data_IF_367333965753
#
_entry.id   IF_367333965753
#
_cell.length_a   1.000
_cell.length_b   1.000
_cell.length_c   1.000
_cell.angle_alpha   90.00
_cell.angle_beta   90.00
_cell.angle_gamma   90.00
#
_symmetry.space_group_name_H-M   'P 1'
#
loop_
_entity.id
_entity.type
_entity.pdbx_description
1 polymer ?
#
# COMPACT_ATOMS: atom_id res chain seq x y z
N UNK A 1 11.66 21.97 14.70
CA UNK A 1 12.97 21.69 14.78
C UNK A 1 12.80 19.76 14.70
N UNK A 2 13.10 19.45 13.60
CA UNK A 2 12.64 17.92 13.00
C UNK A 2 13.86 16.78 13.66
N UNK A 3 13.89 15.95 14.16
CA UNK A 3 14.90 15.14 14.85
C UNK A 3 15.94 14.75 13.98
N UNK A 4 17.10 14.74 13.95
CA UNK A 4 17.93 13.94 13.29
C UNK A 4 18.18 12.82 12.94
N UNK A 5 17.92 12.78 11.62
CA UNK A 5 18.05 10.75 11.41
C UNK A 5 18.57 10.64 9.97
N UNK A 6 19.06 9.62 9.96
CA UNK A 6 20.00 9.16 9.63
C UNK A 6 19.26 7.93 8.40
N UNK A 7 19.47 8.10 7.48
CA UNK A 7 18.69 7.00 6.32
C UNK A 7 19.40 6.20 5.21
N UNK A 8 19.78 4.84 5.27
CA UNK A 8 20.44 4.31 4.95
C UNK A 8 19.98 3.27 3.75
N UNK A 9 19.76 3.57 2.69
CA UNK A 9 19.28 2.14 1.90
C UNK A 9 20.55 1.55 1.01
N UNK A 10 20.50 0.37 1.34
CA UNK A 10 21.57 -0.45 0.80
C UNK A 10 21.33 -1.28 -0.16
N UNK A 11 21.73 -1.85 -1.09
CA UNK A 11 21.53 -2.76 -2.30
C UNK A 11 23.30 -3.38 -2.87
N UNK A 12 22.82 -4.40 -2.69
CA UNK A 12 23.91 -5.41 -2.71
C UNK A 12 25.03 -4.87 -2.00
N UNK A 13 25.08 -4.54 -0.64
CA UNK A 13 26.02 -4.29 0.58
C UNK A 13 26.35 -3.03 0.10
N UNK A 14 26.44 -2.31 -0.24
CA UNK A 14 26.54 -0.65 -1.12
C UNK A 14 25.59 0.33 -0.24
N UNK A 15 25.60 1.52 0.17
CA UNK A 15 24.84 2.62 0.74
C UNK A 15 25.13 3.08 -0.36
N UNK A 16 23.81 3.28 -1.07
CA UNK A 16 23.19 4.09 -2.39
C UNK A 16 22.57 5.57 -1.67
N UNK A 17 22.10 5.68 -0.63
CA UNK A 17 21.78 6.88 -0.38
C UNK A 17 21.99 7.13 1.19
N UNK A 18 22.40 8.02 1.43
CA UNK A 18 22.48 8.43 3.06
C UNK A 18 22.15 9.85 3.30
N UNK A 19 21.61 9.99 4.39
CA UNK A 19 21.28 11.51 5.11
C UNK A 19 20.99 11.51 6.36
N UNK A 20 21.51 12.59 7.13
CA UNK A 20 21.59 13.09 8.17
C UNK A 20 21.61 14.61 8.89
N UNK A 21 20.90 14.71 9.76
CA UNK A 21 19.91 16.43 9.46
C UNK A 21 19.32 16.77 7.86
N UNK A 22 18.74 15.87 7.58
CA UNK A 22 17.68 16.55 6.69
C UNK A 22 18.96 16.62 4.99
N UNK A 23 20.28 16.75 5.45
CA UNK A 23 21.16 16.80 4.11
C UNK A 23 21.56 15.54 3.63
N UNK A 24 21.74 15.69 2.38
CA UNK A 24 22.09 14.39 1.72
C UNK A 24 23.62 14.43 1.54
N UNK A 25 23.67 12.91 2.28
CA UNK A 25 25.37 12.78 2.26
C UNK A 25 26.02 11.48 1.25
N UNK A 26 25.15 11.08 0.35
CA UNK A 26 25.27 10.61 -0.89
C UNK A 26 24.78 11.02 -2.28
N UNK A 27 25.45 10.71 -2.94
CA UNK A 27 24.85 11.37 -4.16
C UNK A 27 23.76 10.94 -5.24
N UNK A 28 23.62 9.28 -4.82
CA UNK A 28 22.40 8.94 -5.30
C UNK A 28 20.95 9.65 -4.68
N UNK A 29 20.30 9.82 -5.36
CA UNK A 29 18.97 10.73 -5.02
C UNK A 29 17.79 9.24 -4.95
N UNK A 30 18.23 8.09 -5.47
CA UNK A 30 16.90 7.24 -4.85
C UNK A 30 17.65 6.19 -5.43
N UNK A 31 16.95 4.46 -4.93
CA UNK A 31 17.21 3.72 -4.85
C UNK A 31 16.42 2.65 -5.88
N UNK A 32 17.11 1.72 -6.81
CA UNK A 32 16.47 0.83 -7.64
C UNK A 32 16.14 -0.51 -6.96
N UNK A 33 15.09 -1.18 -7.05
CA UNK A 33 14.90 -2.34 -5.95
C UNK A 33 13.99 -3.03 -6.97
N UNK A 34 14.21 -4.37 -6.97
CA UNK A 34 13.43 -5.26 -7.99
C UNK A 34 12.62 -6.01 -7.32
N UNK A 35 11.19 -6.00 -7.28
CA UNK A 35 10.08 -6.71 -6.61
C UNK A 35 9.30 -7.52 -8.19
N UNK A 36 9.42 -9.06 -7.55
CA UNK A 36 8.38 -9.95 -8.86
C UNK A 36 8.60 -9.16 -10.07
N UNK A 37 9.71 -8.77 -10.95
CA UNK A 37 10.05 -8.65 -12.18
C UNK A 37 9.97 -7.13 -12.48
N UNK A 38 9.29 -6.46 -11.04
CA UNK A 38 9.66 -5.07 -11.28
C UNK A 38 10.21 -4.05 -10.88
N UNK A 39 10.63 -3.12 -11.33
CA UNK A 39 11.75 -2.33 -10.32
C UNK A 39 11.05 -0.39 -10.24
N UNK A 40 11.34 -0.59 -8.80
CA UNK A 40 10.65 0.31 -7.88
C UNK A 40 12.15 1.14 -7.91
N UNK A 41 11.75 2.28 -7.98
CA UNK A 41 12.30 3.82 -7.76
C UNK A 41 11.86 4.16 -6.52
N UNK A 42 13.02 4.10 -5.17
CA UNK A 42 12.56 4.54 -4.00
C UNK A 42 12.93 5.79 -3.48
N UNK A 43 13.08 6.68 -3.40
CA UNK A 43 13.69 8.09 -2.34
C UNK A 43 13.81 7.73 -1.30
N UNK A 44 14.89 8.94 -1.01
CA UNK A 44 14.95 8.41 0.22
C UNK A 44 13.79 8.88 1.45
N UNK A 45 13.29 9.83 1.17
CA UNK A 45 11.98 10.13 2.02
C UNK A 45 10.69 9.05 2.30
N UNK A 46 11.06 8.21 1.10
CA UNK A 46 9.61 7.24 0.84
C UNK A 46 9.98 6.17 1.63
N UNK A 47 8.93 5.47 2.42
CA UNK A 47 9.04 4.85 2.95
C UNK A 47 9.10 3.35 1.84
N UNK A 48 10.16 2.20 2.86
CA UNK A 48 9.93 0.93 2.06
C UNK A 48 9.69 -0.11 3.17
N UNK A 49 9.37 -1.12 2.23
CA UNK A 49 9.34 -2.40 3.63
C UNK A 49 11.14 -2.58 4.27
N UNK A 50 11.14 -2.61 5.31
CA UNK A 50 12.45 -3.26 5.94
C UNK A 50 13.18 -4.23 5.36
N UNK A 51 12.21 -5.33 5.82
CA UNK A 51 12.75 -6.58 5.79
C UNK A 51 12.85 -7.32 4.33
N UNK A 52 13.96 -7.55 3.66
CA UNK A 52 14.40 -7.77 2.48
C UNK A 52 13.07 -8.26 1.46
N UNK A 53 12.35 -9.53 1.77
CA UNK A 53 11.97 -10.35 1.46
C UNK A 53 9.99 -9.81 0.83
N UNK A 54 10.12 -8.49 2.18
CA UNK A 54 8.55 -8.57 2.80
C UNK A 54 7.85 -7.71 1.63
N UNK A 55 8.55 -7.00 0.60
CA UNK A 55 7.66 -6.38 -0.72
C UNK A 55 7.31 -7.56 -1.54
N UNK A 56 8.05 -8.36 -1.87
CA UNK A 56 7.27 -9.77 -2.82
C UNK A 56 6.47 -10.40 -2.45
N UNK A 57 6.93 -10.78 -1.05
CA UNK A 57 5.35 -11.91 -0.07
C UNK A 57 4.29 -10.99 0.11
N UNK A 58 4.42 -9.68 0.61
CA UNK A 58 2.93 -9.00 0.67
C UNK A 58 2.51 -8.51 -1.07
N UNK A 59 3.59 -8.30 -1.90
CA UNK A 59 2.40 -8.02 -3.39
C UNK A 59 1.97 -9.86 -3.54
N UNK A 60 2.72 -10.62 -3.39
CA UNK A 60 1.96 -11.85 -4.02
C UNK A 60 0.59 -11.94 -2.99
N UNK A 61 0.93 -11.90 -1.75
CA UNK A 61 -0.02 -11.91 -1.06
C UNK A 61 -1.56 -11.79 -1.33
N UNK A 62 -0.98 -9.80 -1.46
CA UNK A 62 -2.55 -8.96 -1.75
C UNK A 62 -3.12 -9.18 -3.44
N UNK A 63 -2.46 -10.01 -4.45
CA UNK A 63 -2.26 -10.19 -5.62
C UNK A 63 -3.42 -11.11 -5.74
N UNK A 64 -2.84 -12.49 -4.62
CA UNK A 64 -3.19 -13.60 -4.53
C UNK A 64 -4.87 -13.55 -3.98
N UNK A 65 -4.96 -13.03 -2.65
CA UNK A 65 -6.30 -12.81 -2.35
C UNK A 65 -7.12 -11.36 -2.76
N UNK A 66 -6.76 -10.44 -3.48
CA UNK A 66 -7.60 -9.07 -4.58
C UNK A 66 -7.91 -10.27 -5.65
N UNK A 67 -7.85 -10.78 -6.23
CA UNK A 67 -8.31 -11.59 -7.41
C UNK A 67 -8.87 -11.21 -8.20
N UNK A 68 -7.71 -9.98 -8.93
CA UNK A 68 -7.92 -9.07 -9.75
C UNK A 68 -8.65 -9.71 -11.11
N UNK A 69 -9.22 -9.33 -12.01
CA UNK A 69 -9.63 -9.69 -13.47
C UNK A 69 -9.08 -8.43 -14.05
N UNK A 70 -8.87 -9.10 -16.00
CA UNK A 70 -8.67 -7.73 -16.74
C UNK A 70 -10.12 -7.20 -16.60
N UNK A 71 -9.96 -5.31 -16.68
CA UNK A 71 -11.13 -4.59 -17.03
C UNK A 71 -11.79 -4.15 -15.66
N UNK A 72 -11.14 -4.91 -14.86
CA UNK A 72 -10.96 -4.02 -12.61
C UNK A 72 -11.03 -2.59 -12.50
N UNK A 73 -11.85 -1.88 -11.85
CA UNK A 73 -11.32 -0.89 -10.92
C UNK A 73 -11.17 -1.24 -10.06
N UNK A 74 -9.61 -1.07 -9.41
CA UNK A 74 -8.89 -0.85 -8.14
C UNK A 74 -8.21 0.21 -7.67
N UNK A 75 -9.06 0.80 -6.14
CA UNK A 75 -8.29 2.10 -5.62
C UNK A 75 -7.15 1.30 -5.03
N UNK A 76 -6.08 1.73 -4.73
CA UNK A 76 -4.60 1.61 -3.50
C UNK A 76 -4.47 2.77 -2.89
N UNK A 77 -4.99 2.31 -1.53
CA UNK A 77 -5.02 4.04 -0.49
C UNK A 77 -4.19 3.60 0.59
N UNK A 78 -3.10 4.29 0.55
CA UNK A 78 -1.91 4.35 1.36
C UNK A 78 -1.12 4.09 0.39
N UNK A 79 -0.65 4.15 -0.69
CA UNK A 79 0.01 3.61 -1.96
C UNK A 79 1.42 3.52 -1.74
N UNK A 80 1.87 4.34 -0.87
CA UNK A 80 3.20 5.00 -0.91
C UNK A 80 4.19 5.27 -1.99
N UNK A 81 5.32 4.36 -2.51
CA UNK A 81 5.60 4.52 -4.08
C UNK A 81 4.92 3.79 -4.53
N UNK A 82 3.91 2.70 -4.85
CA UNK A 82 3.07 2.23 -5.65
C UNK A 82 3.44 0.79 -5.58
N UNK A 83 3.79 0.35 -4.66
CA UNK A 83 4.03 -1.21 -4.21
C UNK A 83 3.71 -2.55 -4.55
N UNK A 84 1.41 -1.99 -4.63
CA UNK A 84 0.94 -2.58 -5.19
C UNK A 84 0.03 -1.98 -5.84
N UNK A 85 0.21 -0.79 -6.22
CA UNK A 85 -0.33 -0.51 -7.56
C UNK A 85 0.56 -0.47 -9.29
N UNK A 86 1.18 -0.78 -9.14
CA UNK A 86 2.21 -1.42 -10.24
C UNK A 86 1.70 -2.65 -10.72
N UNK A 87 1.88 -3.54 -10.01
CA UNK A 87 1.40 -5.17 -10.21
C UNK A 87 -0.16 -5.36 -10.24
N UNK A 88 -0.63 -4.74 -9.70
CA UNK A 88 -2.32 -4.03 -9.72
C UNK A 88 -2.88 -3.72 -10.92
N UNK A 89 -2.15 -2.66 -11.86
CA UNK A 89 -2.55 -2.61 -13.00
C UNK A 89 -1.80 -3.32 -13.82
N UNK A 90 -0.65 -3.54 -13.90
CA UNK A 90 -0.58 -5.24 -15.07
C UNK A 90 -2.08 -6.30 -14.98
N UNK A 91 -2.31 -6.38 -13.44
CA UNK A 91 -3.46 -7.65 -13.37
C UNK A 91 -4.61 -6.89 -14.29
N UNK A 92 -5.26 -5.77 -14.06
CA UNK A 92 -6.53 -5.26 -14.42
C UNK A 92 -6.29 -4.92 -15.92
N UNK A 93 -4.84 -5.11 -16.84
CA UNK A 93 -4.46 -4.73 -18.12
C UNK A 93 -5.41 -3.69 -18.78
N UNK A 94 -5.61 -3.60 -19.90
CA UNK A 94 -5.53 -2.33 -20.39
C UNK A 94 -6.84 -1.94 -20.29
N UNK A 95 -8.33 -2.69 -19.89
CA UNK A 95 -9.62 -2.10 -20.06
C UNK A 95 -9.82 -1.71 -18.52
N UNK A 96 -8.82 -2.24 -17.34
CA UNK A 96 -8.98 -2.16 -16.31
C UNK A 96 -8.21 -0.61 -15.98
N UNK A 97 -8.49 -0.05 -14.73
CA UNK A 97 -7.87 1.05 -13.72
C UNK A 97 -7.16 1.07 -12.64
N UNK A 98 -6.29 1.64 -12.15
CA UNK A 98 -5.69 1.49 -10.88
C UNK A 98 -5.90 3.02 -10.25
N UNK A 99 -6.46 3.14 -9.14
CA UNK A 99 -6.61 5.02 -8.57
C UNK A 99 -5.71 4.71 -7.33
N UNK A 100 -4.27 5.33 -7.24
CA UNK A 100 -3.47 5.30 -6.15
C UNK A 100 -3.79 6.53 -5.18
N UNK A 101 -3.77 6.71 -4.00
CA UNK A 101 -3.79 7.70 -3.21
C UNK A 101 -2.58 7.57 -2.03
N UNK A 102 -2.11 8.57 -1.85
CA UNK A 102 -0.42 8.88 -0.84
C UNK A 102 -0.62 10.21 -0.88
N UNK A 103 -0.52 10.61 0.45
CA UNK A 103 -0.48 11.56 0.98
C UNK A 103 1.11 12.08 0.86
N UNK A 104 2.06 11.73 1.46
CA UNK A 104 3.73 11.99 1.21
C UNK A 104 4.06 12.40 -0.50
N UNK A 105 4.29 13.91 -0.67
CA UNK A 105 4.37 14.69 -1.98
C UNK A 105 5.82 13.80 -2.46
N UNK A 106 6.78 13.40 -2.03
CA UNK A 106 7.94 12.50 -2.48
C UNK A 106 7.44 10.92 -2.44
N UNK A 107 7.05 9.74 -1.84
CA UNK A 107 6.40 9.05 -2.22
C UNK A 107 5.20 9.29 -3.52
N UNK A 108 4.37 10.12 -3.58
CA UNK A 108 3.87 10.24 -4.91
C UNK A 108 4.67 10.82 -6.03
N UNK A 109 5.90 11.08 -6.13
CA UNK A 109 6.72 11.65 -6.87
C UNK A 109 6.94 10.38 -7.38
N UNK A 110 7.49 9.41 -6.62
CA UNK A 110 8.74 7.95 -6.73
C UNK A 110 6.75 7.38 -7.51
N UNK A 111 5.95 7.25 -7.05
CA UNK A 111 4.73 5.97 -7.21
C UNK A 111 4.27 6.57 -8.94
N UNK A 112 4.16 8.15 -9.15
CA UNK A 112 4.06 8.79 -10.16
C UNK A 112 4.81 8.19 -11.15
N UNK A 113 6.48 8.02 -10.88
CA UNK A 113 7.42 7.10 -11.54
C UNK A 113 7.53 5.70 -11.47
N UNK A 114 7.11 5.25 -11.25
CA UNK A 114 7.40 3.55 -10.82
C UNK A 114 5.96 3.17 -11.59
N UNK A 115 4.66 3.65 -11.86
CA UNK A 115 3.48 3.48 -12.69
C UNK A 115 3.66 3.47 -14.25
N UNK A 116 4.68 4.27 -14.37
CA UNK A 116 5.12 4.68 -15.49
C UNK A 116 4.76 3.45 -16.72
N UNK A 117 4.35 3.34 -17.43
CA UNK A 117 4.17 2.16 -18.42
C UNK A 117 3.53 0.51 -18.15
N UNK A 118 2.74 0.45 -16.77
CA UNK A 118 2.66 -0.09 -15.83
C UNK A 118 0.96 -0.44 -16.61
N UNK A 119 0.01 0.46 -17.36
CA UNK A 119 -1.41 0.66 -17.24
C UNK A 119 -2.13 1.63 -17.22
N UNK A 120 -3.18 1.51 -17.06
CA UNK A 120 -3.68 2.88 -16.23
C UNK A 120 -4.28 3.34 -15.18
N UNK A 121 -3.03 3.97 -14.44
CA UNK A 121 -3.11 4.48 -13.31
C UNK A 121 -2.74 5.77 -12.93
N UNK A 122 -3.73 6.48 -12.36
CA UNK A 122 -3.90 7.77 -11.60
C UNK A 122 -3.98 7.66 -10.29
N UNK A 123 -1.81 8.68 -10.06
CA UNK A 123 -1.94 9.05 -8.46
C UNK A 123 -3.07 10.25 -8.28
N UNK A 124 -3.16 10.31 -6.80
CA UNK A 124 -3.35 11.01 -6.36
C UNK A 124 -2.59 11.04 -5.06
N UNK A 125 -2.44 12.70 -5.11
CA UNK A 125 -1.65 13.13 -3.75
C UNK A 125 -2.95 13.93 -2.69
N UNK A 126 -3.14 12.75 -2.11
CA UNK A 126 -4.49 12.86 -1.29
C UNK A 126 -4.33 12.41 0.35
N UNK A 127 -4.46 13.14 1.25
CA UNK A 127 -4.65 12.42 2.65
C UNK A 127 -5.82 11.46 2.28
N UNK A 128 -5.55 10.18 3.11
CA UNK A 128 -6.56 9.08 3.35
C UNK A 128 -8.04 9.74 4.22
N UNK A 129 -8.36 10.06 3.82
CA UNK A 129 -9.94 10.20 4.72
C UNK A 129 -11.08 10.12 4.18
N UNK A 130 -12.46 10.08 4.98
CA UNK A 130 -13.52 9.82 4.33
C UNK A 130 -13.77 10.28 2.88
N UNK A 131 -13.69 11.85 3.03
CA UNK A 131 -13.59 12.45 1.96
C UNK A 131 -13.14 11.84 0.46
N UNK A 132 -11.43 11.03 0.62
CA UNK A 132 -10.97 10.63 0.04
C UNK A 132 -11.13 9.27 -0.75
N UNK A 133 -11.79 8.50 0.23
CA UNK A 133 -12.83 7.50 0.24
C UNK A 133 -13.71 7.25 -0.65
N UNK A 134 -14.71 8.36 -0.54
CA UNK A 134 -15.82 8.84 -1.60
C UNK A 134 -15.60 9.05 -2.93
N UNK A 135 -14.75 9.79 -2.98
CA UNK A 135 -14.34 10.45 -4.16
C UNK A 135 -13.02 9.52 -5.03
N UNK A 136 -12.48 8.66 -4.79
CA UNK A 136 -11.27 7.23 -5.05
C UNK A 136 -12.11 6.17 -5.04
N UNK A 137 -13.26 5.54 -4.38
CA UNK A 137 -13.60 4.43 -4.79
C UNK A 137 -14.68 4.61 -5.29
N UNK A 138 -15.00 3.69 -6.33
CA UNK A 138 -16.00 3.39 -6.71
C UNK A 138 -16.96 1.90 -6.16
N UNK A 139 -18.51 2.08 -6.41
CA UNK A 139 -18.74 0.73 -5.83
C UNK A 139 -18.40 -0.69 -6.69
N UNK A 140 -18.58 -1.73 -6.22
CA UNK A 140 -18.55 -2.78 -6.72
C UNK A 140 -17.03 -2.68 -7.62
N UNK A 141 -15.96 -2.16 -6.45
CA UNK A 141 -14.69 -2.07 -7.07
C UNK A 141 -13.71 -3.11 -6.12
N UNK A 142 -12.58 -3.23 -6.58
CA UNK A 142 -11.72 -4.18 -5.28
C UNK A 142 -10.67 -2.71 -4.68
N UNK A 143 -10.84 -2.60 -3.20
CA UNK A 143 -9.90 -1.85 -2.79
C UNK A 143 -8.73 -2.23 -2.37
N UNK A 144 -7.25 -2.25 -2.11
CA UNK A 144 -6.15 -2.41 -1.38
C UNK A 144 -5.87 -1.47 -0.10
N UNK A 145 -5.80 -1.49 0.95
CA UNK A 145 -5.26 -0.78 1.85
C UNK A 145 -4.25 -0.98 2.71
N UNK A 146 -3.15 -0.40 2.88
CA UNK A 146 -2.24 -0.18 3.87
C UNK A 146 -1.95 0.67 4.49
N UNK A 147 -2.32 0.96 5.56
CA UNK A 147 -2.67 2.27 7.02
C UNK A 147 -1.24 2.04 7.83
N UNK A 148 -1.36 2.79 8.11
CA UNK A 148 -0.46 3.46 9.17
C UNK A 148 -0.32 2.46 10.50
N UNK A 149 0.68 1.75 11.46
CA UNK A 149 -0.06 1.58 12.71
C UNK A 149 -1.14 1.81 13.81
N UNK A 150 -1.48 3.35 13.66
CA UNK A 150 -2.40 3.35 13.73
C UNK A 150 -4.11 2.92 13.15
N UNK A 151 -3.84 2.24 11.95
CA UNK A 151 -5.54 2.02 11.32
C UNK A 151 -5.95 2.53 10.32
N UNK A 152 -7.02 2.50 9.78
CA UNK A 152 -7.83 3.16 9.43
C UNK A 152 -8.64 4.80 9.82
N UNK A 153 -8.53 4.02 11.29
CA UNK A 153 -9.83 5.01 11.97
C UNK A 153 -11.47 4.92 11.40
N UNK A 154 -12.04 5.12 12.46
CA UNK A 154 -13.66 5.08 12.20
C UNK A 154 -14.38 5.69 10.87
N UNK A 155 -13.87 7.00 10.47
CA UNK A 155 -13.98 7.80 9.37
C UNK A 155 -13.89 6.85 8.07
N UNK A 156 -12.59 6.79 7.93
CA UNK A 156 -12.49 5.53 6.87
C UNK A 156 -12.99 4.79 6.37
N UNK A 157 -12.97 3.48 7.63
CA UNK A 157 -13.91 2.30 7.13
C UNK A 157 -15.31 2.31 7.15
N UNK A 158 -15.96 3.44 8.18
CA UNK A 158 -17.44 3.77 7.58
C UNK A 158 -17.93 4.26 5.89
N UNK A 159 -16.77 4.74 5.58
CA UNK A 159 -16.29 5.24 4.39
C UNK A 159 -16.33 4.57 3.52
N UNK A 160 -15.74 3.60 3.29
CA UNK A 160 -15.57 1.96 2.79
C UNK A 160 -17.07 1.41 2.50
N UNK A 161 -17.41 1.19 4.05
CA UNK A 161 -18.88 0.28 4.37
C UNK A 161 -19.89 1.37 3.32
N UNK A 162 -19.86 2.45 3.44
CA UNK A 162 -20.95 3.57 2.14
C UNK A 162 -20.57 3.01 0.60
N UNK A 163 -19.17 3.17 0.61
CA UNK A 163 -18.83 3.08 -0.96
C UNK A 163 -19.33 1.77 -1.26
N UNK A 164 -19.07 0.49 -0.69
CA UNK A 164 -19.40 -1.04 -1.14
C UNK A 164 -19.11 -1.55 -2.13
N UNK A 165 -17.17 -1.42 -1.96
CA UNK A 165 -16.59 -2.49 -2.80
C UNK A 165 -16.66 -3.24 -2.84
N UNK A 166 -16.92 -4.13 -3.69
CA UNK A 166 -17.05 -5.97 -3.51
C UNK A 166 -15.72 -6.57 -2.73
N UNK A 167 -14.70 -5.97 -2.61
CA UNK A 167 -13.35 -6.55 -2.28
C UNK A 167 -12.94 -5.44 -1.54
N UNK A 168 -12.14 -5.71 -0.38
CA UNK A 168 -11.58 -4.99 0.56
C UNK A 168 -10.29 -5.96 0.89
N UNK A 169 -9.35 -5.53 0.87
CA UNK A 169 -8.21 -6.01 0.80
C UNK A 169 -7.25 -5.17 1.46
N UNK A 170 -6.81 -5.77 2.83
CA UNK A 170 -6.53 -5.17 4.17
C UNK A 170 -5.02 -5.36 4.51
N UNK A 171 -3.93 -4.80 4.69
CA UNK A 171 -2.41 -5.28 5.11
C UNK A 171 -2.14 -4.47 5.81
N UNK A 172 -1.88 -5.09 7.27
CA UNK A 172 -1.54 -4.56 8.49
C UNK A 172 -0.30 -4.90 9.35
N UNK A 173 0.50 -3.71 9.93
CA UNK A 173 1.83 -4.38 10.62
C UNK A 173 1.24 -4.47 11.92
N UNK A 174 -0.21 -4.13 12.64
CA UNK A 174 -0.29 -4.42 14.02
C UNK A 174 -2.08 -5.24 14.14
N UNK A 175 -1.91 -6.44 14.32
CA UNK A 175 -2.42 -7.23 15.15
C UNK A 175 -4.33 -6.23 15.99
N UNK A 176 -3.84 -5.77 16.67
CA UNK A 176 -4.73 -5.26 17.25
C UNK A 176 -5.46 -3.95 17.31
N UNK A 177 -4.72 -2.89 16.24
CA UNK A 177 -5.31 -1.70 15.43
C UNK A 177 -6.10 -2.29 14.26
N UNK A 178 -5.16 -3.80 13.33
CA UNK A 178 -6.46 -4.53 12.58
C UNK A 178 -7.53 -5.23 12.89
N UNK A 179 -7.86 -5.93 14.34
CA UNK A 179 -8.77 -6.49 15.13
C UNK A 179 -9.80 -5.16 15.44
N UNK A 180 -9.75 -4.05 15.72
CA UNK A 180 -10.68 -2.64 15.72
C UNK A 180 -11.33 -2.53 14.52
N UNK A 181 -10.73 -2.67 13.56
CA UNK A 181 -10.65 -1.91 12.25
C UNK A 181 -11.36 -3.48 11.55
N UNK A 182 -11.42 -4.51 11.72
CA UNK A 182 -12.01 -5.15 11.51
C UNK A 182 -13.59 -5.39 11.92
N UNK A 183 -13.64 -4.94 12.62
CA UNK A 183 -14.80 -5.28 13.73
C UNK A 183 -15.89 -4.07 13.10
N UNK A 184 -15.58 -2.82 12.87
CA UNK A 184 -16.01 -1.47 12.60
C UNK A 184 -16.52 -2.00 10.79
N UNK A 185 -15.88 -2.96 10.14
CA UNK A 185 -16.06 -3.18 8.66
C UNK A 185 -16.90 -4.64 8.62
N UNK A 186 -16.93 -5.35 9.64
CA UNK A 186 -17.61 -6.46 9.59
C UNK A 186 -18.93 -5.73 10.06
N UNK A 187 -19.43 -4.69 11.43
CA UNK A 187 -20.49 -3.95 11.30
C UNK A 187 -21.03 -3.23 10.11
N UNK A 188 -19.99 -2.87 9.32
CA UNK A 188 -20.45 -1.85 8.12
C UNK A 188 -20.72 -2.92 7.01
N UNK A 189 -21.12 -4.27 7.15
CA UNK A 189 -21.63 -5.10 5.99
C UNK A 189 -20.61 -5.99 5.14
N UNK A 190 -19.05 -5.93 5.31
CA UNK A 190 -18.34 -6.97 5.18
C UNK A 190 -18.06 -7.69 5.73
N UNK A 191 -17.69 -9.22 5.44
CA UNK A 191 -17.36 -10.77 5.84
C UNK A 191 -15.60 -11.30 5.28
N UNK A 192 -15.47 -11.51 6.46
CA UNK A 192 -13.54 -11.81 6.35
C UNK A 192 -14.19 -13.34 5.78
N UNK A 193 -13.39 -13.28 4.59
CA UNK A 193 -13.02 -14.68 3.58
C UNK A 193 -11.47 -15.18 3.62
N UNK A 194 -10.82 -14.34 4.43
CA UNK A 194 -9.22 -14.99 4.33
C UNK A 194 -8.73 -14.13 5.24
N UNK A 195 -7.87 -14.38 5.81
CA UNK A 195 -6.95 -14.07 6.57
C UNK A 195 -5.35 -14.84 6.79
N UNK A 196 -4.17 -14.10 5.97
CA UNK A 196 -3.20 -14.60 6.49
C UNK A 196 -2.07 -13.95 7.21
N UNK A 197 -0.76 -14.47 8.12
CA UNK A 197 0.01 -13.50 9.26
C UNK A 197 1.08 -14.60 8.45
N UNK A 198 2.28 -13.27 8.50
CA UNK A 198 3.49 -13.40 8.13
C UNK A 198 4.28 -13.18 9.25
N UNK A 199 5.58 -13.76 9.25
CA UNK A 199 6.55 -13.17 10.50
C UNK A 199 7.53 -12.69 9.62
N UNK A 200 7.45 -11.66 9.34
CA UNK A 200 8.81 -10.82 8.51
C UNK A 200 9.40 -10.58 9.69
N UNK A 201 9.74 -10.07 10.87
CA UNK A 201 10.12 -9.62 11.37
C UNK A 201 10.80 -10.58 12.94
N UNK A 202 11.54 -11.65 12.64
CA UNK A 202 11.82 -12.57 13.60
C UNK A 202 12.00 -12.06 14.98
N UNK A 203 11.84 -12.42 16.13
CA UNK A 203 12.39 -11.63 17.45
C UNK A 203 11.86 -10.13 17.90
N UNK A 204 11.04 -10.07 16.93
CA UNK A 204 10.05 -9.04 17.25
C UNK A 204 8.45 -9.21 17.76
N UNK A 205 7.61 -8.73 18.19
CA UNK A 205 6.21 -8.71 18.21
C UNK A 205 5.46 -8.56 17.13
N UNK A 206 5.93 -8.22 16.14
CA UNK A 206 6.14 -7.54 14.91
C UNK A 206 4.99 -8.61 13.62
N UNK A 207 4.12 -8.71 13.24
CA UNK A 207 3.23 -9.68 12.46
C UNK A 207 2.79 -8.67 11.45
N UNK A 208 3.03 -9.42 10.39
CA UNK A 208 1.73 -8.99 9.03
C UNK A 208 1.20 -9.76 8.37
N UNK A 209 0.02 -8.79 8.64
CA UNK A 209 -1.59 -9.40 8.08
C UNK A 209 -2.15 -9.08 6.83
N UNK A 210 -2.40 -9.94 6.08
CA UNK A 210 -2.76 -9.62 4.81
C UNK A 210 -4.23 -10.03 4.84
N UNK A 211 -5.48 -9.57 5.03
CA UNK A 211 -6.87 -9.65 4.88
C UNK A 211 -7.65 -9.80 3.79
N UNK A 212 -8.38 -10.65 3.70
CA UNK A 212 -9.65 -10.53 2.60
C UNK A 212 -11.18 -10.39 3.13
N UNK A 213 -11.41 -8.85 2.93
CA UNK A 213 -13.37 -9.31 3.12
C UNK A 213 -13.77 -9.14 1.96
N UNK A 214 -14.91 -9.54 1.66
CA UNK A 214 -15.79 -9.39 1.14
C UNK A 214 -17.37 -9.05 1.23
N UNK A 215 -17.65 -7.52 0.53
CA UNK A 215 -18.93 -6.67 0.19
C UNK A 215 -20.46 -7.50 0.51
N UNK A 216 -21.11 -8.01 1.69
CA UNK A 216 -22.24 -8.96 1.66
C UNK A 216 -23.34 -7.93 1.98
N UNK A 217 -23.53 -6.86 2.13
CA UNK A 217 -24.93 -6.07 2.22
C UNK A 217 -25.37 -5.62 3.71
#
# INVERSE_FOLDING_TARGET
EGEPFAVLHRTDGAVDVASFEGRLLSPSTSSRIEVNGHTFRVGPRSFWQSHRDAPAVLTDAVLGVAGVKPGDTVTDLYAGVGLFSVPLAKATGRGGRVTAVESAPWSVADARHNVEGAGRVQVRQWDVTARAVNDAVAPDSIVVVDPPRTGLGRGVAAALARRAPRRLVYVSCDPATFARDLSALLMGGFALGDLRAFDLFPMTEHVELVARLDFIG
#
